data_IF_499471339254
#
_entry.id   IF_499471339254
#
_cell.length_a   1.000
_cell.length_b   1.000
_cell.length_c   1.000
_cell.angle_alpha   90.00
_cell.angle_beta   90.00
_cell.angle_gamma   90.00
#
_symmetry.space_group_name_H-M   'P 1'
#
loop_
_entity.id
_entity.type
_entity.pdbx_description
1 polymer ?
#
# COMPACT_ATOMS: atom_id res chain seq x y z
N UNK A 1 10.33 -10.21 -1.54
CA UNK A 1 10.55 -8.88 -0.73
C UNK A 1 11.57 -9.13 -1.17
N UNK A 2 12.46 -8.30 -1.47
CA UNK A 2 14.38 -7.84 -1.17
C UNK A 2 15.33 -7.15 -0.06
N UNK A 3 16.33 -7.42 -0.01
CA UNK A 3 16.85 -6.29 1.13
C UNK A 3 17.50 -5.41 0.72
N UNK A 4 16.92 -4.24 1.48
CA UNK A 4 17.24 -2.84 1.32
C UNK A 4 18.72 -2.41 1.93
N UNK A 5 19.42 -1.76 1.63
CA UNK A 5 20.83 -1.26 1.95
C UNK A 5 20.32 0.47 3.11
N UNK A 6 21.05 -0.40 3.80
CA UNK A 6 21.57 0.71 5.06
C UNK A 6 20.51 0.92 6.17
N UNK A 7 19.64 -0.27 6.21
CA UNK A 7 18.80 -0.50 6.44
C UNK A 7 18.69 -0.31 8.65
N UNK A 8 19.99 -0.34 9.07
CA UNK A 8 20.34 -0.23 10.50
C UNK A 8 20.49 1.43 10.56
N UNK A 9 20.80 2.44 10.02
CA UNK A 9 20.75 3.52 10.48
C UNK A 9 19.41 4.55 9.52
N UNK A 10 18.95 4.00 9.25
CA UNK A 10 17.08 3.89 8.59
C UNK A 10 16.33 3.90 10.33
N UNK A 11 16.48 2.82 10.93
CA UNK A 11 16.05 2.69 11.66
C UNK A 11 16.29 3.34 13.09
N UNK A 12 18.08 3.31 12.76
CA UNK A 12 18.64 4.11 14.57
C UNK A 12 18.20 5.56 14.30
N UNK A 13 18.25 6.32 12.93
CA UNK A 13 17.44 7.70 12.35
C UNK A 13 16.16 7.26 13.13
N UNK A 14 15.09 6.74 12.92
CA UNK A 14 14.01 6.85 13.21
C UNK A 14 13.78 6.55 14.50
N UNK A 15 14.21 5.57 15.04
CA UNK A 15 14.47 5.57 16.77
C UNK A 15 14.53 6.74 17.31
N UNK A 16 15.84 7.55 16.87
CA UNK A 16 16.15 9.00 17.68
C UNK A 16 14.82 9.90 17.55
N UNK A 17 14.43 10.05 16.40
CA UNK A 17 13.23 11.08 16.51
C UNK A 17 12.26 10.49 17.35
N UNK A 18 11.86 9.43 17.39
CA UNK A 18 10.66 9.18 18.55
C UNK A 18 10.96 8.93 20.01
N UNK A 19 12.48 8.76 20.39
CA UNK A 19 12.99 9.27 21.22
C UNK A 19 12.95 10.55 21.62
N UNK A 20 13.15 11.34 21.04
CA UNK A 20 13.25 12.79 21.27
C UNK A 20 11.91 13.38 21.57
N UNK A 21 10.82 12.50 21.15
CA UNK A 21 9.22 13.22 20.99
C UNK A 21 8.75 12.44 22.13
N UNK A 22 9.44 11.37 22.87
CA UNK A 22 8.55 10.54 23.83
C UNK A 22 8.09 9.03 23.22
N UNK A 23 8.89 8.33 23.79
CA UNK A 23 8.13 6.52 22.80
C UNK A 23 7.12 6.09 23.73
N UNK A 24 6.38 5.74 22.97
CA UNK A 24 4.37 5.62 23.08
C UNK A 24 4.26 4.29 23.34
N UNK A 25 5.38 3.17 23.29
CA UNK A 25 5.03 1.81 22.73
C UNK A 25 4.47 1.19 21.53
N UNK A 26 3.94 2.45 20.75
CA UNK A 26 3.58 1.83 19.02
C UNK A 26 4.04 2.03 18.37
N UNK A 27 5.20 2.77 18.47
CA UNK A 27 6.06 2.99 17.07
C UNK A 27 6.89 2.33 16.87
N UNK A 28 7.61 2.05 15.83
CA UNK A 28 8.19 0.86 15.15
C UNK A 28 8.46 0.72 14.06
N UNK A 29 9.06 0.24 13.12
CA UNK A 29 9.94 -0.11 11.52
C UNK A 29 9.15 -1.54 11.22
N UNK A 30 8.78 -1.31 9.77
CA UNK A 30 8.76 -2.50 8.95
C UNK A 30 9.83 -2.78 7.97
N UNK A 31 10.50 -4.23 8.53
CA UNK A 31 11.60 -4.31 7.48
C UNK A 31 11.55 -5.48 6.46
N UNK A 32 11.86 -5.45 5.14
CA UNK A 32 11.93 -7.06 4.65
C UNK A 32 12.96 -8.28 5.71
N UNK A 33 12.22 -8.91 5.52
CA UNK A 33 12.37 -10.63 6.35
C UNK A 33 14.40 -10.70 6.10
N UNK A 34 14.63 -10.36 4.79
CA UNK A 34 15.49 -10.58 4.20
C UNK A 34 16.69 -9.93 4.81
N UNK A 35 16.96 -8.89 5.62
CA UNK A 35 17.91 -8.03 6.12
C UNK A 35 17.43 -8.14 8.00
N UNK A 36 16.49 -9.60 8.29
CA UNK A 36 17.20 -9.43 9.67
C UNK A 36 18.47 -10.26 10.42
N UNK A 37 19.52 -10.97 8.88
CA UNK A 37 20.50 -11.69 9.68
C UNK A 37 21.18 -10.83 9.48
N UNK A 38 21.31 -9.30 8.97
CA UNK A 38 21.89 -8.35 8.91
C UNK A 38 21.83 -6.87 10.00
N UNK A 39 20.83 -7.77 11.02
CA UNK A 39 20.55 -6.14 11.74
C UNK A 39 21.98 -6.10 12.78
N UNK A 40 22.27 -5.00 13.00
CA UNK A 40 23.27 -4.29 13.83
C UNK A 40 23.04 -2.93 14.36
N UNK A 41 22.02 -3.48 15.32
CA UNK A 41 21.28 -2.13 16.02
C UNK A 41 22.08 -1.68 17.37
N UNK A 42 21.67 -0.36 17.41
CA UNK A 42 22.77 0.19 18.62
C UNK A 42 21.87 -0.37 20.30
N UNK A 43 22.54 -0.10 20.84
CA UNK A 43 22.11 -1.38 22.26
C UNK A 43 20.95 -0.28 23.04
N UNK A 44 20.50 0.93 22.85
CA UNK A 44 19.64 1.78 23.30
C UNK A 44 18.30 1.34 22.25
N UNK A 45 18.11 1.46 21.37
CA UNK A 45 17.18 0.55 20.11
C UNK A 45 17.05 -0.75 20.45
N UNK A 46 17.64 -1.52 21.25
CA UNK A 46 17.74 -3.16 21.58
C UNK A 46 16.48 -3.12 23.09
N UNK A 47 17.71 -2.70 23.99
CA UNK A 47 16.82 -1.83 24.94
C UNK A 47 15.46 -1.71 25.32
N UNK A 48 15.07 -0.64 24.06
CA UNK A 48 13.20 0.36 23.40
C UNK A 48 12.83 -1.39 23.15
N UNK A 49 13.22 -2.07 22.34
CA UNK A 49 12.55 -3.18 21.58
C UNK A 49 12.46 -4.21 22.75
N UNK A 50 13.14 -4.64 23.90
CA UNK A 50 12.95 -5.43 24.77
C UNK A 50 11.99 -4.99 26.15
N UNK A 51 11.96 -3.70 26.31
CA UNK A 51 10.77 -3.10 26.76
C UNK A 51 9.53 -3.05 26.56
N UNK A 52 9.33 -3.43 24.72
CA UNK A 52 8.17 -2.92 24.21
C UNK A 52 7.76 -1.50 24.03
N UNK A 53 8.75 -0.93 24.18
CA UNK A 53 8.54 0.93 23.75
C UNK A 53 9.43 0.99 22.78
N UNK A 54 9.65 0.00 21.29
CA UNK A 54 9.96 0.37 20.09
C UNK A 54 9.65 -1.17 19.40
N UNK A 55 9.04 -1.23 18.40
CA UNK A 55 8.60 -2.06 17.51
C UNK A 55 9.35 -2.49 15.90
N UNK A 56 10.50 -3.63 15.54
CA UNK A 56 10.70 -3.72 14.70
C UNK A 56 9.80 -4.90 13.91
N UNK A 57 9.56 -4.98 12.52
CA UNK A 57 7.98 -5.83 12.17
C UNK A 57 8.86 -6.35 10.72
N UNK A 58 9.35 -7.67 10.76
CA UNK A 58 10.23 -8.31 9.48
C UNK A 58 8.64 -8.80 8.70
N UNK A 59 8.72 -8.50 7.12
CA UNK A 59 7.76 -9.17 6.45
C UNK A 59 8.56 -9.62 5.21
N UNK A 60 7.70 -10.64 4.87
CA UNK A 60 8.00 -11.12 3.85
C UNK A 60 7.22 -10.59 2.03
N UNK A 61 6.13 -10.39 2.50
CA UNK A 61 5.50 -9.58 1.27
C UNK A 61 4.94 -8.32 1.62
N UNK A 62 4.50 -7.36 0.60
CA UNK A 62 3.87 -5.91 0.56
C UNK A 62 2.27 -6.41 1.53
N UNK A 63 1.66 -7.26 1.43
CA UNK A 63 0.29 -7.30 1.53
C UNK A 63 0.20 -7.65 3.67
N UNK A 64 1.37 -8.07 3.97
CA UNK A 64 1.81 -8.07 5.14
C UNK A 64 2.03 -6.74 5.93
N UNK A 65 2.71 -5.81 5.21
CA UNK A 65 3.09 -4.92 5.80
C UNK A 65 1.77 -3.73 5.68
N UNK A 66 1.32 -4.19 4.68
CA UNK A 66 -0.14 -3.17 4.50
C UNK A 66 -1.49 -3.37 5.62
N UNK A 67 -1.50 -4.82 6.25
CA UNK A 67 -2.15 -5.26 6.90
C UNK A 67 -2.00 -4.34 8.48
N UNK A 68 -0.51 -4.56 8.18
CA UNK A 68 0.43 -3.90 9.79
C UNK A 68 -0.09 -2.12 9.78
N UNK A 69 0.16 -1.24 8.75
CA UNK A 69 -0.09 -0.11 8.53
C UNK A 69 -1.64 -0.12 8.65
N UNK A 70 -2.36 -0.54 7.88
CA UNK A 70 -3.78 -0.25 7.92
C UNK A 70 -4.70 -0.62 8.82
N UNK A 71 -4.45 -2.04 9.79
CA UNK A 71 -4.67 -2.75 10.67
C UNK A 71 -6.40 -3.24 10.47
N UNK A 72 -5.86 -3.54 9.18
CA UNK A 72 -7.37 -4.88 8.56
C UNK A 72 -6.17 -5.58 7.89
N UNK A 73 -6.71 -6.65 7.15
CA UNK A 73 -6.65 -7.88 6.73
C UNK A 73 -6.26 -7.54 5.20
N UNK A 74 -5.24 -7.40 4.61
CA UNK A 74 -4.71 -6.81 3.03
C UNK A 74 -5.42 -8.27 2.28
N UNK A 75 -5.65 -9.02 2.52
CA UNK A 75 -6.65 -10.34 1.59
C UNK A 75 -5.78 -10.95 0.84
N UNK A 76 -6.05 -12.67 1.05
CA UNK A 76 -5.34 -13.34 0.23
C UNK A 76 -6.26 -13.97 -1.76
N UNK A 77 -4.59 -14.01 -2.31
CA UNK A 77 -5.92 -14.47 -3.43
C UNK A 77 -6.19 -15.99 -3.48
N UNK A 78 -7.66 -16.01 -4.28
CA UNK A 78 -7.55 -17.16 -4.32
C UNK A 78 -7.35 -18.29 -5.63
N UNK A 79 -7.88 -19.26 -5.83
CA UNK A 79 -7.09 -20.30 -7.40
C UNK A 79 -8.11 -19.64 -8.14
N UNK A 80 -9.28 -18.42 -8.00
CA UNK A 80 -9.87 -18.10 -8.83
C UNK A 80 -9.61 -16.68 -9.47
N UNK A 81 -8.52 -16.19 -8.69
CA UNK A 81 -8.07 -14.75 -9.02
C UNK A 81 -8.63 -13.61 -7.86
N UNK A 82 -9.51 -14.63 -7.29
CA UNK A 82 -10.17 -13.60 -5.99
C UNK A 82 -10.21 -13.05 -5.01
N UNK A 83 -9.67 -11.90 -4.24
CA UNK A 83 -8.98 -11.77 -2.88
C UNK A 83 -10.19 -11.95 -1.67
N UNK A 84 -9.79 -12.34 -0.79
CA UNK A 84 -10.68 -12.50 0.42
C UNK A 84 -11.37 -11.55 0.64
N UNK A 85 -12.51 -11.87 0.59
CA UNK A 85 -13.92 -11.15 0.99
C UNK A 85 -13.61 -9.75 1.80
N UNK A 86 -13.96 -8.64 1.76
CA UNK A 86 -14.03 -7.39 2.63
C UNK A 86 -12.58 -7.22 2.75
N UNK A 87 -11.56 -7.52 2.36
CA UNK A 87 -10.11 -7.42 2.94
C UNK A 87 -9.84 -5.97 1.55
N UNK A 88 -8.93 -5.64 2.48
CA UNK A 88 -7.90 -3.97 1.46
C UNK A 88 -7.88 -4.35 -0.08
N UNK A 89 -7.40 -5.61 -0.68
CA UNK A 89 -7.43 -5.89 -1.76
C UNK A 89 -8.35 -5.76 -2.36
N UNK A 90 -9.60 -6.76 -2.00
CA UNK A 90 -10.92 -7.04 -2.72
C UNK A 90 -11.74 -5.60 -2.55
N UNK A 91 -11.25 -4.69 -1.55
CA UNK A 91 -11.87 -3.14 -1.64
C UNK A 91 -11.27 -2.53 -2.77
N UNK A 92 -9.90 -2.36 -3.12
CA UNK A 92 -9.15 -1.73 -3.76
C UNK A 92 -9.73 -2.54 -5.58
N UNK A 93 -9.68 -3.19 -5.42
CA UNK A 93 -10.21 -4.23 -6.65
C UNK A 93 -11.24 -3.64 -7.26
N UNK A 94 -12.67 -3.76 -6.37
CA UNK A 94 -14.04 -3.15 -6.54
C UNK A 94 -14.11 -1.80 -7.04
N UNK A 95 -13.22 -1.11 -6.39
CA UNK A 95 -13.40 0.40 -6.80
C UNK A 95 -12.38 0.69 -8.20
N UNK A 96 -11.67 -0.23 -8.47
CA UNK A 96 -10.87 -0.02 -9.62
C UNK A 96 -12.02 -0.43 -10.88
N UNK A 97 -12.45 -1.41 -10.58
CA UNK A 97 -13.20 -1.62 -11.56
C UNK A 97 -14.50 -0.94 -12.38
N UNK A 98 -15.33 -0.36 -10.78
CA UNK A 98 -15.91 0.72 -10.88
C UNK A 98 -15.39 2.08 -11.86
N UNK A 99 -14.08 2.39 -11.34
CA UNK A 99 -13.52 3.03 -11.76
C UNK A 99 -13.00 3.05 -13.31
N UNK A 100 -13.28 1.80 -14.03
CA UNK A 100 -12.99 1.54 -15.32
C UNK A 100 -14.44 1.78 -16.24
N UNK A 101 -15.47 1.23 -15.18
CA UNK A 101 -16.78 1.22 -16.21
C UNK A 101 -17.07 2.59 -16.02
N UNK A 102 -17.02 4.10 -15.01
CA UNK A 102 -16.83 5.44 -15.50
C UNK A 102 -16.33 5.75 -16.59
N UNK A 103 -14.78 5.22 -16.32
CA UNK A 103 -14.13 6.04 -17.76
C UNK A 103 -14.74 5.16 -19.21
N UNK A 104 -15.13 4.14 -19.41
CA UNK A 104 -15.60 3.57 -20.63
C UNK A 104 -17.19 3.95 -20.86
N UNK A 105 -18.14 4.31 -19.77
CA UNK A 105 -19.10 5.12 -20.28
C UNK A 105 -19.12 6.46 -20.85
N UNK A 106 -17.88 6.73 -20.07
CA UNK A 106 -18.10 8.94 -20.18
C UNK A 106 -16.92 8.35 -22.07
N UNK A 107 -16.44 7.61 -22.37
CA UNK A 107 -15.53 7.21 -23.80
C UNK A 107 -16.62 6.93 -24.56
N UNK A 108 -17.46 6.21 -24.28
CA UNK A 108 -18.72 6.10 -25.18
C UNK A 108 -19.37 6.92 -25.71
N UNK A 109 -20.09 7.74 -24.70
CA UNK A 109 -20.75 9.13 -24.63
C UNK A 109 -20.24 10.20 -25.44
N UNK A 110 -18.82 10.17 -25.07
CA UNK A 110 -18.53 11.16 -25.82
C UNK A 110 -18.17 11.04 -27.13
N UNK A 111 -17.91 9.58 -27.66
CA UNK A 111 -17.93 8.90 -29.33
C UNK A 111 -18.94 8.98 -29.70
N UNK A 112 -20.49 8.78 -29.08
CA UNK A 112 -21.67 9.27 -29.86
C UNK A 112 -22.08 10.38 -30.43
N UNK A 113 -21.74 11.27 -28.89
CA UNK A 113 -21.82 12.91 -29.34
C UNK A 113 -20.69 13.09 -30.22
N UNK A 114 -19.61 13.13 -30.77
CA UNK A 114 -19.08 13.81 -31.44
C UNK A 114 -19.68 12.84 -33.26
N UNK A 115 -19.72 11.46 -33.38
CA UNK A 115 -20.76 10.95 -34.21
C UNK A 115 -22.22 11.56 -34.55
N UNK A 116 -22.83 12.38 -33.49
CA UNK A 116 -23.94 12.79 -33.66
C UNK A 116 -24.15 14.69 -34.06
N UNK A 117 -22.62 14.80 -33.81
CA UNK A 117 -22.09 16.10 -34.61
C UNK A 117 -21.90 16.03 -36.23
N UNK A 118 -21.19 15.20 -36.24
CA UNK A 118 -20.63 14.72 -37.69
C UNK A 118 -21.75 14.40 -38.38
N UNK A 119 -23.02 13.68 -38.30
CA UNK A 119 -24.30 13.18 -39.18
C UNK A 119 -24.90 15.08 -38.91
N UNK A 120 -25.04 15.79 -37.93
CA UNK A 120 -25.77 17.02 -38.19
C UNK A 120 -25.20 17.70 -39.32
N UNK A 121 -23.56 17.52 -39.06
CA UNK A 121 -22.72 18.99 -40.04
C UNK A 121 -22.86 18.50 -41.65
N UNK A 122 -23.14 17.19 -41.36
CA UNK A 122 -23.25 16.62 -43.17
C UNK A 122 -24.47 16.84 -43.82
N UNK A 123 -25.84 16.76 -42.13
CA UNK A 123 -27.19 17.33 -43.27
C UNK A 123 -27.32 18.90 -43.30
N UNK A 124 -26.94 18.67 -44.75
CA UNK A 124 -27.12 20.34 -45.33
C UNK A 124 -28.75 20.95 -45.66
N UNK A 125 -28.97 21.81 -45.37
CA UNK A 125 -30.39 22.01 -45.69
C UNK A 125 -30.32 22.43 -47.11
N UNK A 126 -31.26 21.92 -48.31
CA UNK A 126 -31.24 22.06 -48.91
C UNK A 126 -31.51 23.05 -49.64
#
# INVERSE_FOLDING_TARGET
MQAVGGVNEKIEGFFRLCEARGLTGEQGVIIPRANVATLMLDERVLQAVENGMFHVYAVSQADEALSLLVGEEAGVLDDKGQFTEGSVNARVVERLREIAEMISEEEIEKAEKERLEEVIAQAKPA
#
